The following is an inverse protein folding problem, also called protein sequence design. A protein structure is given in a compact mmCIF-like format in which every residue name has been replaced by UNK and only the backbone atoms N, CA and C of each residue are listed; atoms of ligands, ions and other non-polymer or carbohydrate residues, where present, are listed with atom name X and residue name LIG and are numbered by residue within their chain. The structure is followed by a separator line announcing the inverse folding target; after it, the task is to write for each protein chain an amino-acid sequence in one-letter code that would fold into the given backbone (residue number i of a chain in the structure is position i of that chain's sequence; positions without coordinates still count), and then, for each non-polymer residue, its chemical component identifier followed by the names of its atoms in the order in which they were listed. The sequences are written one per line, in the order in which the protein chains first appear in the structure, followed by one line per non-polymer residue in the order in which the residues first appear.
data_IF_253424143314
#
_entry.id   IF_253424143314
#
_cell.length_a   1.000
_cell.length_b   1.000
_cell.length_c   1.000
_cell.angle_alpha   90.00
_cell.angle_beta   90.00
_cell.angle_gamma   90.00
#
_symmetry.space_group_name_H-M   'P 1'
#
loop_
_entity.id
_entity.type
_entity.pdbx_description
1 polymer ?
#
# COMPACT_ATOMS: atom_id res chain seq x y z
N UNK A 1 42.97 -1.40 -34.86
CA UNK A 1 41.77 -1.29 -34.15
C UNK A 1 41.45 -2.59 -33.66
N UNK A 2 41.58 -3.06 -32.37
CA UNK A 2 41.22 -4.12 -32.30
C UNK A 2 40.27 -4.01 -31.12
N UNK A 3 38.81 -5.23 -31.77
CA UNK A 3 37.59 -5.13 -31.13
C UNK A 3 37.28 -6.60 -31.01
N UNK A 4 38.22 -7.33 -30.28
CA UNK A 4 38.16 -8.31 -30.07
C UNK A 4 38.37 -8.40 -27.64
N UNK A 5 38.17 -8.04 -27.31
CA UNK A 5 38.26 -7.68 -25.69
C UNK A 5 37.18 -8.48 -25.33
N UNK A 6 37.31 -9.77 -24.80
CA UNK A 6 35.94 -10.60 -24.08
C UNK A 6 35.61 -9.89 -23.19
N UNK A 7 34.24 -9.57 -22.72
CA UNK A 7 33.70 -8.71 -21.57
C UNK A 7 33.94 -9.59 -20.34
N UNK A 8 34.20 -9.19 -19.67
CA UNK A 8 34.55 -9.43 -18.21
C UNK A 8 33.05 -10.36 -17.89
N UNK A 9 33.62 -11.92 -17.17
CA UNK A 9 32.28 -13.02 -16.99
C UNK A 9 31.90 -12.50 -15.62
N UNK A 10 30.67 -12.15 -15.91
CA UNK A 10 29.22 -11.38 -15.24
C UNK A 10 28.92 -12.28 -14.41
N UNK A 11 29.52 -13.90 -13.93
CA UNK A 11 29.57 -14.70 -12.97
C UNK A 11 29.15 -13.84 -11.26
N UNK A 12 28.71 -12.88 -11.20
CA UNK A 12 28.47 -12.10 -10.11
C UNK A 12 27.69 -12.97 -9.52
N UNK A 13 28.54 -14.23 -8.31
CA UNK A 13 27.87 -14.89 -7.27
C UNK A 13 26.92 -14.11 -6.37
N UNK A 14 25.95 -13.49 -7.19
CA UNK A 14 25.25 -12.81 -5.63
C UNK A 14 24.56 -13.94 -4.84
N UNK A 15 25.75 -14.05 -3.82
CA UNK A 15 25.21 -14.83 -2.91
C UNK A 15 24.83 -13.90 -1.55
N UNK A 16 23.53 -13.48 -1.79
CA UNK A 16 22.53 -12.35 -0.67
C UNK A 16 22.69 -13.71 0.28
N UNK A 17 23.84 -14.09 1.35
CA UNK A 17 23.14 -14.80 2.68
C UNK A 17 23.37 -12.99 3.48
N UNK A 18 22.09 -12.73 3.56
CA UNK A 18 21.62 -11.80 4.45
C UNK A 18 21.89 -12.39 5.83
N UNK A 19 22.60 -12.35 6.83
CA UNK A 19 22.80 -13.15 8.04
C UNK A 19 21.45 -12.86 8.59
N UNK A 20 20.63 -13.99 8.07
CA UNK A 20 19.30 -14.36 9.60
C UNK A 20 20.00 -14.27 10.40
N UNK A 21 19.80 -13.22 11.40
CA UNK A 21 19.89 -13.71 12.98
C UNK A 21 19.14 -14.72 13.75
N UNK A 22 20.31 -15.65 14.17
CA UNK A 22 19.44 -17.40 14.66
C UNK A 22 18.30 -16.94 15.69
N UNK A 23 18.04 -16.07 16.17
CA UNK A 23 16.97 -15.56 17.16
C UNK A 23 16.19 -14.30 16.23
N UNK A 24 15.34 -14.85 15.65
CA UNK A 24 13.56 -14.53 15.62
C UNK A 24 13.23 -15.55 16.34
N UNK A 25 12.55 -15.25 17.59
CA UNK A 25 11.58 -15.97 17.91
C UNK A 25 9.91 -16.10 17.51
N UNK A 26 9.80 -15.24 17.13
CA UNK A 26 8.52 -14.66 16.05
C UNK A 26 8.59 -14.88 14.68
N UNK A 27 8.01 -15.87 14.28
CA UNK A 27 7.69 -15.70 12.77
C UNK A 27 6.92 -14.86 12.21
N UNK A 28 6.90 -14.07 11.42
CA UNK A 28 6.42 -12.92 10.43
C UNK A 28 4.79 -13.12 10.13
N UNK A 29 4.31 -12.27 10.94
CA UNK A 29 2.56 -12.33 9.83
C UNK A 29 2.75 -11.22 9.42
N UNK A 30 1.62 -11.45 8.72
CA UNK A 30 1.05 -10.46 7.69
C UNK A 30 -0.12 -9.95 7.80
N UNK A 31 -0.07 -8.89 8.28
CA UNK A 31 -1.37 -7.95 8.72
C UNK A 31 -1.86 -7.39 7.32
N UNK A 32 -2.84 -7.56 6.49
CA UNK A 32 -3.88 -6.79 5.59
C UNK A 32 -5.29 -6.38 5.62
N UNK A 33 -5.83 -6.41 4.69
CA UNK A 33 -7.31 -6.66 5.23
C UNK A 33 -7.94 -6.58 3.72
N UNK A 34 -9.15 -7.69 3.41
CA UNK A 34 -10.21 -8.15 2.45
C UNK A 34 -10.83 -6.66 2.28
N UNK A 35 -10.79 -5.54 2.30
CA UNK A 35 -11.41 -4.35 1.67
C UNK A 35 -10.50 -3.87 0.88
N UNK A 36 -9.15 -4.33 0.64
CA UNK A 36 -8.32 -3.74 -0.21
C UNK A 36 -8.81 -4.78 -2.14
N UNK A 37 -9.79 -5.67 -1.69
CA UNK A 37 -10.22 -6.45 -2.54
C UNK A 37 -11.05 -5.78 -3.57
N UNK A 38 -11.45 -4.61 -3.04
CA UNK A 38 -12.90 -3.98 -3.35
C UNK A 38 -12.68 -2.32 -3.51
N UNK A 39 -11.23 -2.39 -3.38
CA UNK A 39 -11.05 -0.75 -3.55
C UNK A 39 -10.83 -0.14 -5.12
N UNK A 40 -12.10 0.39 -5.29
CA UNK A 40 -11.87 0.60 -6.88
C UNK A 40 -11.12 2.58 -6.55
N UNK A 41 -9.80 2.35 -7.00
CA UNK A 41 -9.00 3.58 -7.30
C UNK A 41 -9.78 4.32 -8.65
N UNK A 42 -9.96 5.54 -8.70
CA UNK A 42 -11.02 6.33 -10.04
C UNK A 42 -10.08 5.54 -11.45
N UNK A 43 -10.53 5.40 -12.28
CA UNK A 43 -10.09 4.91 -13.89
C UNK A 43 -8.75 6.09 -14.22
N UNK A 44 -8.55 7.07 -13.51
CA UNK A 44 -7.57 7.44 -13.82
C UNK A 44 -6.17 7.95 -12.44
N UNK A 45 -6.50 7.06 -11.60
CA UNK A 45 -5.50 7.05 -10.49
C UNK A 45 -4.32 6.41 -10.87
N UNK A 46 -3.07 6.80 -10.38
CA UNK A 46 -2.14 5.81 -10.57
C UNK A 46 -1.91 4.37 -9.94
N UNK A 47 -3.11 4.12 -8.75
CA UNK A 47 -2.71 2.94 -8.21
C UNK A 47 -4.40 2.18 -8.36
N UNK A 48 -4.79 2.74 -10.31
CA UNK A 48 -6.30 1.72 -10.66
C UNK A 48 -5.75 -0.18 -10.54
N UNK A 49 -4.20 -0.24 -10.95
CA UNK A 49 -3.93 -1.72 -10.75
C UNK A 49 -3.80 -2.05 -9.15
N UNK A 50 -4.63 -3.45 -9.51
CA UNK A 50 -4.93 -4.03 -7.78
C UNK A 50 -3.28 -4.18 -8.05
N UNK A 51 -2.33 -4.19 -6.86
CA UNK A 51 -1.22 -5.40 -6.73
C UNK A 51 -0.95 -6.11 -5.38
N UNK A 52 -1.74 -4.97 -4.34
CA UNK A 52 -1.58 -6.38 -3.06
C UNK A 52 -2.46 -7.14 -2.92
N UNK A 53 -3.88 -7.48 -3.21
CA UNK A 53 -4.83 -8.62 -3.45
C UNK A 53 -4.04 -10.14 -4.08
N UNK A 54 -3.57 -9.72 -5.30
CA UNK A 54 -2.64 -10.32 -6.35
C UNK A 54 -1.86 -10.79 -5.62
N UNK A 55 -1.04 -10.05 -5.17
CA UNK A 55 0.38 -10.59 -4.09
C UNK A 55 -0.46 -11.42 -3.11
N UNK A 56 -1.00 -11.14 -2.53
CA UNK A 56 -1.42 -12.09 -1.37
C UNK A 56 -1.69 -13.68 -1.46
N UNK A 57 -2.43 -13.33 -2.97
CA UNK A 57 -3.28 -14.46 -3.53
C UNK A 57 -2.41 -15.57 -3.79
N UNK A 58 -0.98 -14.89 -4.75
CA UNK A 58 0.45 -15.36 -5.06
C UNK A 58 0.87 -16.12 -4.04
N UNK A 59 1.26 -15.35 -2.94
CA UNK A 59 2.21 -16.28 -2.45
C UNK A 59 1.34 -17.24 -0.62
N UNK A 60 -0.05 -17.16 -0.80
CA UNK A 60 -0.96 -18.28 -0.07
C UNK A 60 -1.12 -19.69 -1.44
N UNK A 61 -0.99 -19.52 -2.95
CA UNK A 61 -0.98 -20.32 -3.62
C UNK A 61 0.21 -21.00 -3.76
N UNK A 62 1.39 -20.13 -3.45
CA UNK A 62 2.66 -21.07 -3.66
C UNK A 62 3.17 -21.47 -1.53
N UNK A 63 1.79 -21.37 -1.05
CA UNK A 63 2.34 -22.09 0.61
C UNK A 63 3.00 -21.10 1.41
N UNK A 64 3.47 -20.21 0.64
CA UNK A 64 4.43 -19.52 1.59
C UNK A 64 3.47 -18.36 2.46
N UNK A 65 2.18 -17.80 2.62
CA UNK A 65 1.56 -17.17 3.55
C UNK A 65 0.50 -18.55 4.53
N UNK A 66 0.85 -19.12 5.32
CA UNK A 66 -0.56 -19.90 6.00
C UNK A 66 -1.28 -19.02 6.98
N UNK A 67 -2.36 -19.34 6.79
CA UNK A 67 -3.58 -18.74 7.63
C UNK A 67 -3.72 -18.67 9.31
N UNK A 68 -2.34 -19.03 9.87
CA UNK A 68 -1.76 -18.36 11.05
C UNK A 68 -0.99 -17.49 10.61
N UNK A 69 -0.32 -17.18 9.84
CA UNK A 69 0.53 -16.22 9.78
C UNK A 69 -0.44 -15.11 8.86
N UNK A 70 -1.62 -14.35 8.71
CA UNK A 70 -2.40 -13.69 8.25
C UNK A 70 -3.62 -12.94 9.29
N UNK A 71 -3.48 -11.65 9.43
CA UNK A 71 -4.69 -10.92 10.40
C UNK A 71 -4.78 -10.00 9.23
N UNK A 72 -6.56 -10.66 9.35
CA UNK A 72 -7.27 -9.61 8.59
C UNK A 72 -7.63 -8.14 9.63
N UNK A 73 -7.01 -7.09 9.24
CA UNK A 73 -7.27 -6.02 9.99
C UNK A 73 -8.79 -5.15 9.54
N UNK A 74 -9.40 -5.21 10.80
CA UNK A 74 -11.09 -4.26 10.70
C UNK A 74 -10.82 -2.82 10.01
N UNK A 75 -11.29 -1.91 9.39
CA UNK A 75 -11.15 -0.53 9.16
C UNK A 75 -10.95 0.10 10.19
N UNK A 76 -10.69 0.98 10.52
CA UNK A 76 -10.34 2.33 11.52
C UNK A 76 -11.08 3.15 11.96
N UNK A 77 -11.77 3.23 13.07
CA UNK A 77 -12.70 4.33 13.45
C UNK A 77 -11.83 6.01 13.03
N UNK A 78 -12.92 6.73 13.29
CA UNK A 78 -12.16 7.92 12.76
C UNK A 78 -11.15 8.22 14.21
N UNK A 79 -12.07 8.02 15.29
CA UNK A 79 -11.22 8.23 16.63
C UNK A 79 -10.16 7.47 16.72
N UNK A 80 -9.63 6.15 16.18
CA UNK A 80 -8.23 5.56 16.64
C UNK A 80 -7.32 5.78 15.05
N UNK A 81 -7.82 6.91 14.07
CA UNK A 81 -7.55 7.52 13.31
C UNK A 81 -6.82 8.96 13.54
N UNK A 82 -8.02 9.40 14.15
CA UNK A 82 -7.51 10.89 15.26
C UNK A 82 -6.32 10.73 16.10
N UNK A 83 -5.64 10.15 16.87
CA UNK A 83 -4.31 9.84 17.20
C UNK A 83 -2.94 9.80 16.86
N UNK A 84 -3.57 9.87 15.07
CA UNK A 84 -2.13 10.06 14.37
C UNK A 84 -2.45 11.55 13.34
N UNK A 85 -3.18 11.64 12.81
CA UNK A 85 -4.26 12.57 11.91
C UNK A 85 -5.30 13.50 12.64
N UNK A 86 -4.82 14.99 12.40
CA UNK A 86 -5.47 16.25 12.63
C UNK A 86 -7.26 15.51 12.45
N UNK A 87 -7.89 15.99 13.47
CA UNK A 87 -9.17 15.47 13.48
C UNK A 87 -10.25 16.14 12.06
N UNK A 88 -9.66 17.61 11.85
CA UNK A 88 -10.20 18.72 11.19
C UNK A 88 -9.84 17.85 9.63
N UNK A 89 -8.96 17.19 9.28
CA UNK A 89 -8.34 16.48 8.20
C UNK A 89 -9.56 15.33 8.04
N UNK A 90 -9.40 14.35 9.08
CA UNK A 90 -10.17 13.40 9.01
C UNK A 90 -12.06 13.77 8.31
N UNK A 91 -12.12 14.90 9.20
CA UNK A 91 -13.54 15.28 8.54
C UNK A 91 -13.92 16.13 7.36
N UNK A 92 -12.79 16.71 6.80
CA UNK A 92 -12.63 16.96 5.92
C UNK A 92 -12.52 16.14 4.41
N UNK A 93 -12.02 14.72 4.89
CA UNK A 93 -12.06 13.69 4.21
C UNK A 93 -13.33 13.37 3.88
N UNK A 94 -13.89 12.92 5.13
CA UNK A 94 -15.18 12.20 5.11
C UNK A 94 -16.21 13.22 4.19
N UNK A 95 -16.28 14.61 4.61
CA UNK A 95 -16.95 15.51 3.84
C UNK A 95 -16.56 15.27 2.08
N UNK A 96 -15.81 15.12 1.88
CA UNK A 96 -15.28 15.18 0.61
C UNK A 96 -15.67 14.13 0.01
N UNK A 97 -15.65 12.95 0.39
CA UNK A 97 -16.28 11.76 0.21
C UNK A 97 -17.79 11.67 -0.12
N UNK A 98 -18.40 12.15 1.01
CA UNK A 98 -19.93 12.42 0.54
C UNK A 98 -20.26 13.08 -0.17
N UNK A 99 -20.09 14.69 -0.78
CA UNK A 99 -20.05 15.56 -0.89
C UNK A 99 -20.03 15.76 -2.75
N UNK A 100 -18.73 14.79 -2.57
CA UNK A 100 -17.85 14.46 -4.13
C UNK A 100 -17.63 16.20 -4.31
N UNK A 101 -17.61 17.49 -3.41
CA UNK A 101 -16.93 18.29 -3.39
C UNK A 101 -15.77 19.13 -2.49
N UNK A 102 -14.81 19.69 -3.05
CA UNK A 102 -13.70 20.07 -1.86
C UNK A 102 -14.25 21.52 -2.54
N UNK A 103 -14.15 22.62 -0.80
CA UNK A 103 -13.95 23.72 -0.98
C UNK A 103 -12.88 24.00 -1.03
N UNK A 104 -12.63 25.41 -1.36
CA UNK A 104 -11.22 25.74 -1.85
C UNK A 104 -10.37 25.92 -0.78
N UNK A 105 -11.00 26.38 0.15
CA UNK A 105 -9.93 26.49 1.51
C UNK A 105 -9.51 24.72 1.96
N UNK A 106 -10.38 24.06 2.21
CA UNK A 106 -10.45 23.09 2.32
C UNK A 106 -8.80 22.29 1.57
N UNK A 107 -9.20 22.35 0.02
CA UNK A 107 -8.18 22.52 -0.92
C UNK A 107 -7.14 22.58 -0.63
N UNK A 108 -6.59 23.77 -0.73
CA UNK A 108 -5.54 24.57 -0.11
C UNK A 108 -5.09 24.32 1.08
N UNK A 109 -6.13 23.97 2.52
CA UNK A 109 -5.23 23.90 3.50
C UNK A 109 -4.74 22.27 3.80
N UNK A 110 -5.64 21.24 2.98
CA UNK A 110 -5.27 20.07 3.23
C UNK A 110 -4.73 19.64 1.69
N UNK A 111 -4.70 19.72 0.34
CA UNK A 111 -4.59 19.13 -0.95
C UNK A 111 -4.96 18.46 -1.38
N UNK A 112 -5.99 17.84 -1.10
CA UNK A 112 -7.48 17.08 -1.35
C UNK A 112 -8.32 17.70 -2.80
N UNK A 113 -8.32 16.93 -3.49
CA UNK A 113 -9.31 17.15 -4.65
C UNK A 113 -8.54 17.97 -5.67
N UNK A 114 -7.23 17.65 -5.43
CA UNK A 114 -6.28 18.23 -6.65
C UNK A 114 -5.89 17.19 -7.52
N UNK A 115 -5.39 17.04 -8.81
CA UNK A 115 -4.61 16.29 -9.81
C UNK A 115 -4.11 14.99 -9.01
N UNK A 116 -3.08 15.36 -8.07
CA UNK A 116 -2.02 14.11 -7.14
C UNK A 116 -2.88 13.88 -6.28
N UNK A 117 -3.76 14.28 -5.97
CA UNK A 117 -5.10 13.74 -4.77
C UNK A 117 -6.47 14.10 -4.93
N UNK A 118 -6.85 13.37 -5.37
CA UNK A 118 -8.45 12.86 -6.00
C UNK A 118 -8.83 12.39 -4.81
N UNK A 119 -10.66 13.11 -5.17
CA UNK A 119 -11.28 12.73 -4.23
C UNK A 119 -11.94 11.58 -5.23
N UNK A 120 -12.05 9.96 -4.60
CA UNK A 120 -13.28 9.23 -4.99
C UNK A 120 -13.88 8.68 -4.20
N UNK A 121 -14.94 7.47 -4.58
CA UNK A 121 -15.66 6.17 -3.70
C UNK A 121 -14.92 5.73 -2.70
N UNK A 122 -15.40 5.91 -1.77
CA UNK A 122 -14.27 4.77 -0.46
C UNK A 122 -13.00 5.03 -0.18
N UNK A 123 -12.42 6.98 -0.15
CA UNK A 123 -11.43 7.08 0.24
C UNK A 123 -11.17 7.46 1.95
N UNK A 124 -12.18 6.91 2.08
CA UNK A 124 -12.32 6.93 3.76
C UNK A 124 -12.61 5.87 4.89
#
# INVERSE_FOLDING_TARGET
MDVDEPLPDLAVRRTWEVPVPAAFPRRPILVGSEIYRHSVYGRTHPLTIQRVTPAVDLVRALGWLQDDRYVDSPRATPEQIARFHDPDYIAAVIEAERSRQVPVEVRERYNIGRNGNPVFAEIF
#
